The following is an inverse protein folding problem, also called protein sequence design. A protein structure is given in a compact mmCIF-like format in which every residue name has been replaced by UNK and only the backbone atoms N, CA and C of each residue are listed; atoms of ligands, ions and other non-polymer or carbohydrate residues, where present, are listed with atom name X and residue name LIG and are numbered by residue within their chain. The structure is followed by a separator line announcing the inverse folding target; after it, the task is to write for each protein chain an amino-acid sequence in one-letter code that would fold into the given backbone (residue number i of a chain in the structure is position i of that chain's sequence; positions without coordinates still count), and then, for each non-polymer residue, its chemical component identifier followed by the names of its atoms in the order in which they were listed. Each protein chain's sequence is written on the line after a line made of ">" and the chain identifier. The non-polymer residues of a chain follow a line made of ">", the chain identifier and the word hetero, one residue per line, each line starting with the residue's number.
data_IF_624535548193
#
_entry.id   IF_624535548193
#
_cell.length_a   1.000
_cell.length_b   1.000
_cell.length_c   1.000
_cell.angle_alpha   90.00
_cell.angle_beta   90.00
_cell.angle_gamma   90.00
#
_symmetry.space_group_name_H-M   'P 1'
#
loop_
_entity.id
_entity.type
_entity.pdbx_description
1 polymer ?
#
# COMPACT_ATOMS: atom_id res chain seq x y z
N UNK A 1 22.54 -6.33 0.83
CA UNK A 1 21.17 -6.13 0.26
C UNK A 1 20.76 -4.83 0.86
N UNK A 2 20.53 -3.86 -0.10
CA UNK A 2 20.03 -2.62 0.19
C UNK A 2 18.37 -2.64 0.20
N UNK A 3 18.29 -2.77 1.61
CA UNK A 3 17.00 -2.29 2.38
C UNK A 3 16.85 -0.53 1.28
N UNK A 4 15.75 -0.63 1.07
CA UNK A 4 15.69 0.94 0.22
C UNK A 4 14.92 1.60 1.07
N UNK A 5 16.05 2.96 1.54
CA UNK A 5 16.13 3.89 2.89
C UNK A 5 14.62 4.33 2.68
N UNK A 6 14.12 4.53 1.56
CA UNK A 6 12.73 4.84 1.42
C UNK A 6 11.76 4.01 1.71
N UNK A 7 11.79 2.45 1.73
CA UNK A 7 10.55 1.68 2.28
C UNK A 7 10.57 1.37 3.62
N UNK A 8 11.53 1.45 3.99
CA UNK A 8 11.64 1.67 5.22
C UNK A 8 11.12 3.01 6.20
N UNK A 9 11.38 4.19 5.49
CA UNK A 9 10.34 5.34 5.84
C UNK A 9 8.99 5.19 5.57
N UNK A 10 8.79 4.64 4.21
CA UNK A 10 7.41 4.37 4.13
C UNK A 10 6.58 3.45 5.53
N UNK A 11 6.95 2.53 5.46
CA UNK A 11 6.82 1.68 6.59
C UNK A 11 6.75 2.38 7.96
N UNK A 12 7.61 3.05 8.11
CA UNK A 12 7.71 4.19 9.62
C UNK A 12 6.52 5.67 9.48
N UNK A 13 6.54 5.91 7.88
CA UNK A 13 4.80 6.85 8.10
C UNK A 13 3.61 6.00 8.23
N UNK A 14 4.02 4.93 8.10
CA UNK A 14 2.42 3.50 8.05
C UNK A 14 2.19 4.03 6.26
N UNK A 15 3.03 3.88 5.66
CA UNK A 15 2.05 4.02 4.42
C UNK A 15 2.77 2.78 3.97
N UNK A 16 2.11 1.43 4.20
CA UNK A 16 2.41 0.64 3.95
C UNK A 16 1.62 -0.33 2.15
N UNK A 17 0.61 0.53 1.81
CA UNK A 17 0.17 0.26 0.43
C UNK A 17 1.32 0.43 -0.32
N UNK A 18 1.85 1.92 -0.22
CA UNK A 18 3.10 2.46 -0.69
C UNK A 18 4.00 1.63 -0.75
N UNK A 19 4.56 1.50 0.62
CA UNK A 19 5.81 0.57 0.64
C UNK A 19 5.95 -0.90 -0.31
N UNK A 20 4.67 -1.40 -0.26
CA UNK A 20 4.97 -2.58 -0.88
C UNK A 20 4.86 -2.78 -2.50
N UNK A 21 3.45 -1.52 -3.07
CA UNK A 21 3.99 -1.27 -4.48
C UNK A 21 5.26 -0.78 -5.12
N UNK A 22 5.75 0.10 -4.24
CA UNK A 22 7.56 0.26 -4.63
C UNK A 22 7.99 -0.55 -4.21
N UNK A 23 8.50 -1.74 -3.68
CA UNK A 23 8.68 -2.64 -4.14
C UNK A 23 8.16 -3.91 -5.21
N UNK A 24 7.13 -3.76 -5.64
CA UNK A 24 6.67 -4.31 -6.39
C UNK A 24 6.96 -3.79 -8.25
N UNK A 25 6.98 -2.06 -7.86
CA UNK A 25 7.95 -1.70 -9.21
C UNK A 25 9.45 -1.64 -9.42
N UNK A 26 9.85 -2.26 -8.26
CA UNK A 26 11.52 -2.29 -8.26
C UNK A 26 11.80 -3.63 -8.82
N UNK A 27 10.59 -4.37 -8.90
CA UNK A 27 10.92 -6.07 -9.53
C UNK A 27 10.41 -5.91 -10.89
N UNK A 28 9.97 -4.61 -11.28
CA UNK A 28 9.24 -4.81 -12.82
C UNK A 28 10.07 -4.33 -13.61
N UNK A 29 10.37 -4.34 -14.62
CA UNK A 29 11.66 -4.17 -15.90
C UNK A 29 10.43 -3.28 -16.84
N UNK A 30 9.01 -3.33 -16.70
CA UNK A 30 8.37 -2.33 -17.47
C UNK A 30 7.87 -1.38 -16.89
N UNK A 31 8.23 -1.24 -15.26
CA UNK A 31 7.70 -0.08 -15.02
C UNK A 31 8.61 1.75 -15.29
N UNK A 32 9.30 1.10 -15.60
CA UNK A 32 10.40 2.46 -16.11
C UNK A 32 9.71 2.84 -18.03
N UNK A 33 9.08 1.94 -18.40
CA UNK A 33 8.02 2.88 -19.66
C UNK A 33 6.62 3.72 -19.25
N UNK A 34 6.45 3.73 -17.79
CA UNK A 34 5.48 4.85 -17.38
C UNK A 34 6.49 6.48 -16.99
N UNK A 35 5.73 7.59 -16.97
CA UNK A 35 6.20 8.53 -16.42
C UNK A 35 6.34 8.86 -14.79
N UNK A 36 7.10 9.39 -14.51
CA UNK A 36 7.00 9.95 -12.94
C UNK A 36 5.68 9.69 -12.26
N UNK A 37 4.97 10.43 -12.93
CA UNK A 37 3.62 11.20 -12.51
C UNK A 37 2.86 9.68 -12.30
N UNK A 38 2.81 8.43 -13.49
CA UNK A 38 2.21 7.63 -13.40
C UNK A 38 2.81 6.71 -12.40
N UNK A 39 3.83 6.20 -12.34
CA UNK A 39 4.13 5.91 -11.05
C UNK A 39 4.27 6.34 -9.88
N UNK A 40 4.20 7.67 -9.44
CA UNK A 40 3.73 7.98 -8.46
C UNK A 40 2.29 7.89 -7.67
N UNK A 41 1.33 7.83 -9.12
CA UNK A 41 0.01 7.72 -9.10
C UNK A 41 -0.35 6.52 -8.40
N UNK A 42 0.27 5.26 -9.14
CA UNK A 42 -0.32 3.67 -8.90
C UNK A 42 0.33 3.65 -7.33
N UNK A 43 1.71 4.26 -6.62
CA UNK A 43 1.67 4.10 -5.77
C UNK A 43 0.59 4.62 -4.27
N UNK A 44 0.42 5.92 -4.86
CA UNK A 44 -0.59 6.36 -3.89
C UNK A 44 -2.09 5.83 -4.22
N UNK A 45 -2.52 5.37 -5.47
CA UNK A 45 -3.94 4.40 -5.29
C UNK A 45 -3.38 3.45 -4.76
N UNK A 46 -2.63 2.47 -4.58
CA UNK A 46 -2.25 1.48 -3.44
C UNK A 46 -2.39 1.95 -2.35
N UNK A 47 -1.85 3.00 -2.18
CA UNK A 47 -2.11 2.97 -0.61
C UNK A 47 -3.32 3.52 -0.05
N UNK A 48 -4.18 4.28 -1.07
CA UNK A 48 -5.65 4.46 -0.75
C UNK A 48 -6.23 3.55 -0.78
N UNK A 49 -6.59 2.40 -1.73
CA UNK A 49 -7.00 0.83 -1.71
C UNK A 49 -6.98 0.15 -0.43
N UNK A 50 -5.38 0.07 -0.15
CA UNK A 50 -5.36 -0.69 0.99
C UNK A 50 -5.81 0.40 2.47
N UNK A 51 -5.61 1.30 2.37
CA UNK A 51 -6.50 2.23 3.91
C UNK A 51 -8.08 1.59 3.95
N UNK A 52 -8.69 1.66 2.89
CA UNK A 52 -10.23 1.45 2.55
C UNK A 52 -10.28 0.19 3.06
N UNK A 53 -9.49 -0.78 2.53
CA UNK A 53 -9.64 -2.32 2.70
C UNK A 53 -9.31 -2.29 4.22
N UNK A 54 -8.85 -1.69 4.85
CA UNK A 54 -8.62 -1.77 6.55
C UNK A 54 -9.49 -1.22 6.51
N UNK A 55 -10.06 0.00 6.27
CA UNK A 55 -11.42 0.28 7.36
C UNK A 55 -12.49 -0.36 7.14
N UNK A 56 -12.89 -1.33 6.38
CA UNK A 56 -14.14 -1.83 5.42
C UNK A 56 -13.96 -3.13 6.33
N UNK A 57 -12.73 -3.97 6.40
CA UNK A 57 -12.19 -5.03 7.33
C UNK A 57 -12.75 -4.91 9.06
N UNK A 58 -12.35 -3.66 9.25
CA UNK A 58 -12.46 -2.98 10.75
C UNK A 58 -13.88 -3.54 11.03
N UNK A 59 -14.77 -2.31 10.12
CA UNK A 59 -15.99 -2.33 10.14
C UNK A 59 -16.81 -3.64 10.51
N UNK A 60 -16.54 -4.64 9.32
CA UNK A 60 -16.94 -5.82 9.62
C UNK A 60 -16.85 -6.78 10.32
N UNK A 61 -15.48 -6.68 11.50
CA UNK A 61 -15.25 -7.66 11.93
C UNK A 61 -15.91 -6.97 13.06
N UNK A 62 -16.59 -5.78 13.18
CA UNK A 62 -17.36 -4.89 14.42
C UNK A 62 -18.76 -5.33 14.40
N UNK A 63 -19.24 -5.53 12.76
CA UNK A 63 -20.72 -6.17 12.86
C UNK A 63 -20.53 -7.43 13.28
N UNK A 64 -19.75 -8.41 13.04
CA UNK A 64 -19.42 -9.95 13.33
C UNK A 64 -19.92 -10.29 14.90
N UNK A 65 -18.51 -9.31 15.17
CA UNK A 65 -18.77 -9.06 17.20
C UNK A 65 -19.84 -8.92 17.76
N UNK A 66 -21.08 -8.10 17.24
CA UNK A 66 -22.21 -7.70 17.59
C UNK A 66 -22.72 -8.61 17.27
N UNK A 67 -22.91 -9.91 16.19
CA UNK A 67 -24.15 -10.92 16.21
C UNK A 67 -23.60 -12.35 17.01
N UNK A 68 -22.60 -12.29 17.69
CA UNK A 68 -21.89 -13.16 18.62
C UNK A 68 -22.46 -12.99 19.89
N UNK A 69 -23.16 -11.70 19.82
CA UNK A 69 -23.64 -11.67 21.27
C UNK A 69 -25.06 -11.38 21.75
#
# INVERSE_FOLDING_TARGET
>A
MLHHPTVEKLHALRLFGMAAALAEQQSQASIDQLGFEERLGLLVEREASERDSRLLTARLRRAAARQTR
#
